data_IF_226973299750
#
_entry.id   IF_226973299750
#
_cell.length_a   1.000
_cell.length_b   1.000
_cell.length_c   1.000
_cell.angle_alpha   90.00
_cell.angle_beta   90.00
_cell.angle_gamma   90.00
#
_symmetry.space_group_name_H-M   'P 1'
#
loop_
_entity.id
_entity.type
_entity.pdbx_description
1 polymer ?
#
# COMPACT_ATOMS: atom_id res chain seq x y z
N UNK A 1 2.03 5.01 9.38
CA UNK A 1 2.21 5.35 8.09
C UNK A 1 1.17 5.47 7.50
N UNK A 2 1.02 6.96 6.21
CA UNK A 2 0.04 6.88 5.73
C UNK A 2 -0.35 6.24 4.66
N UNK A 3 0.68 5.27 4.11
CA UNK A 3 0.11 4.56 2.83
C UNK A 3 -0.26 3.44 3.24
N UNK A 4 0.18 2.78 4.31
CA UNK A 4 0.18 1.89 5.08
C UNK A 4 -1.74 2.37 5.51
N UNK A 5 -2.11 3.45 5.82
CA UNK A 5 -3.65 3.56 6.28
C UNK A 5 -4.42 3.27 5.27
N UNK A 6 -3.48 4.00 4.36
CA UNK A 6 -4.70 3.79 3.06
C UNK A 6 -4.56 2.68 2.22
N UNK A 7 -3.46 2.22 2.70
CA UNK A 7 -4.48 0.60 1.94
C UNK A 7 -5.30 -0.11 2.53
N UNK A 8 -5.45 -0.16 3.87
CA UNK A 8 -6.34 -0.62 4.29
C UNK A 8 -7.30 -0.18 5.06
N UNK A 9 -7.56 1.20 4.61
CA UNK A 9 -8.81 1.57 5.01
C UNK A 9 -9.33 2.58 3.91
N UNK A 10 -9.21 2.07 2.67
CA UNK A 10 -9.37 2.93 1.40
C UNK A 10 -9.61 1.78 0.41
N UNK A 11 -10.81 2.18 -0.42
CA UNK A 11 -10.57 1.12 -1.58
C UNK A 11 -9.72 1.68 -2.94
N UNK A 12 -8.46 2.94 -2.87
CA UNK A 12 -7.94 3.37 -3.87
C UNK A 12 -6.77 2.01 -4.42
N UNK A 13 -6.58 2.67 -5.40
CA UNK A 13 -5.51 1.63 -6.07
C UNK A 13 -4.07 1.34 -5.25
N UNK A 14 -3.61 0.66 -4.99
CA UNK A 14 -2.32 0.80 -5.03
C UNK A 14 -1.42 1.94 -5.39
N UNK A 15 -1.64 1.84 -7.32
CA UNK A 15 -0.44 2.80 -7.69
C UNK A 15 -1.07 4.70 -7.46
N UNK A 16 -2.63 4.45 -7.08
CA UNK A 16 -3.45 5.82 -6.48
C UNK A 16 -2.26 6.27 -5.58
N UNK A 17 -2.37 5.38 -4.64
CA UNK A 17 -1.59 5.24 -3.20
C UNK A 17 -0.23 5.68 -2.93
N UNK A 18 0.57 5.19 -3.84
CA UNK A 18 1.37 5.50 -4.07
C UNK A 18 2.02 7.09 -4.83
N UNK A 19 0.89 7.64 -5.66
CA UNK A 19 1.41 8.63 -6.20
C UNK A 19 0.96 9.70 -4.76
N UNK A 20 -0.05 9.66 -3.70
CA UNK A 20 -0.58 10.37 -2.92
C UNK A 20 0.69 10.73 -2.57
N UNK A 21 1.44 9.48 -1.70
CA UNK A 21 2.12 9.56 -0.64
C UNK A 21 3.61 10.05 -1.43
N UNK A 22 3.80 10.45 -2.80
CA UNK A 22 4.85 11.01 -3.47
C UNK A 22 6.11 9.85 -3.69
N UNK A 23 5.59 9.14 -3.81
CA UNK A 23 6.65 7.97 -4.26
C UNK A 23 6.86 8.48 -5.83
N UNK A 24 8.38 7.79 -6.17
CA UNK A 24 8.28 7.93 -7.96
C UNK A 24 8.16 7.45 -8.75
N UNK A 25 7.93 6.26 -8.12
CA UNK A 25 7.08 4.85 -9.12
C UNK A 25 6.66 3.52 -8.19
N UNK A 26 5.88 3.23 -9.07
CA UNK A 26 4.76 1.99 -7.82
C UNK A 26 5.66 0.87 -7.92
N UNK A 27 6.58 0.48 -8.58
CA UNK A 27 8.18 -0.16 -8.45
C UNK A 27 8.44 0.40 -7.04
N UNK A 28 8.90 1.53 -7.16
CA UNK A 28 10.00 2.00 -5.94
C UNK A 28 8.95 1.92 -4.66
N UNK A 29 7.48 2.42 -4.67
CA UNK A 29 6.81 1.74 -3.62
C UNK A 29 6.65 0.80 -3.25
N UNK A 30 6.63 -0.27 -3.87
CA UNK A 30 6.74 -1.90 -3.30
C UNK A 30 7.58 -2.29 -2.47
N UNK A 31 9.01 -1.61 -3.42
CA UNK A 31 10.27 -1.93 -2.75
C UNK A 31 10.67 -1.84 -1.48
N UNK A 32 9.65 -0.42 -0.99
CA UNK A 32 9.80 0.43 -0.09
C UNK A 32 9.10 -0.36 1.10
N UNK A 33 8.34 -0.09 0.59
CA UNK A 33 6.91 -1.40 1.52
C UNK A 33 7.41 -2.52 2.30
N UNK A 34 7.67 -3.62 1.15
CA UNK A 34 8.16 -4.50 1.57
C UNK A 34 9.24 -4.45 2.48
N UNK A 35 10.46 -3.87 2.73
CA UNK A 35 11.40 -4.04 2.94
C UNK A 35 10.81 -3.77 4.58
N UNK A 36 10.03 -2.67 4.91
CA UNK A 36 9.57 -1.77 5.79
C UNK A 36 8.51 -3.20 6.48
N UNK A 37 8.02 -3.56 6.00
CA UNK A 37 6.62 -4.83 6.24
C UNK A 37 6.69 -6.11 6.07
N UNK A 38 7.27 -6.38 5.42
CA UNK A 38 7.75 -7.78 5.03
C UNK A 38 6.94 -8.91 3.76
N UNK A 39 5.94 -7.74 3.65
CA UNK A 39 5.29 -8.10 2.39
C UNK A 39 4.66 -6.71 1.53
N UNK A 40 4.54 -6.90 0.48
CA UNK A 40 4.49 -5.94 -0.46
C UNK A 40 2.90 -5.55 -0.44
N UNK A 41 2.14 -4.74 -0.68
CA UNK A 41 1.27 -3.30 -0.35
C UNK A 41 -0.01 -4.49 -0.79
N UNK A 42 0.27 -5.30 -2.31
CA UNK A 42 -1.12 -5.65 -1.87
C UNK A 42 -1.56 -6.84 -1.37
N UNK A 43 -0.31 -8.36 -0.80
CA UNK A 43 -0.75 -8.52 0.64
C UNK A 43 -0.61 -8.31 1.79
N UNK A 44 -0.18 -6.81 2.02
CA UNK A 44 -0.51 -6.16 2.99
C UNK A 44 -2.02 -5.88 2.93
N UNK A 45 -2.60 -5.51 2.09
CA UNK A 45 -3.88 -5.04 2.03
C UNK A 45 -5.00 -6.16 1.81
N UNK A 46 -4.42 -7.38 1.20
CA UNK A 46 -5.26 -8.83 1.56
C UNK A 46 -5.15 -8.89 2.53
N UNK A 47 -4.21 -9.30 3.60
CA UNK A 47 -4.39 -9.61 4.60
C UNK A 47 -4.88 -8.64 6.00
N UNK A 48 -5.06 -7.30 5.80
CA UNK A 48 -5.24 -6.44 6.76
C UNK A 48 -6.34 -5.72 6.26
N UNK A 49 -6.64 -5.26 5.02
CA UNK A 49 -7.32 -4.50 4.64
C UNK A 49 -8.50 -4.99 5.05
N UNK A 50 -9.56 -3.55 5.28
CA UNK A 50 -11.12 -4.02 5.79
C UNK A 50 -12.05 -3.62 4.91
N UNK A 51 -11.69 -3.91 3.59
CA UNK A 51 -12.69 -3.78 2.48
C UNK A 51 -13.24 -5.17 2.49
N UNK A 52 -13.15 -6.15 2.94
CA UNK A 52 -13.75 -7.31 2.28
C UNK A 52 -15.20 -7.22 2.55
N UNK A 53 -16.08 -7.31 2.49
CA UNK A 53 -17.05 -7.07 2.56
C UNK A 53 -17.71 -8.57 2.30
#
# INVERSE_FOLDING_TARGET
DRARNLLIATSLSINEISQMCGYPSLQYFYSVFKKGYQMTPKDYRDRYGDNMA
#
